data_IF_460591429341
#
_entry.id   IF_460591429341
#
_cell.length_a   1.000
_cell.length_b   1.000
_cell.length_c   1.000
_cell.angle_alpha   90.00
_cell.angle_beta   90.00
_cell.angle_gamma   90.00
#
_symmetry.space_group_name_H-M   'P 1'
#
loop_
_entity.id
_entity.type
_entity.pdbx_description
1 polymer ?
#
# COMPACT_ATOMS: atom_id res chain seq x y z
N UNK A 1 18.09 0.74 21.46
CA UNK A 1 17.03 1.16 20.67
C UNK A 1 17.83 1.50 18.97
N UNK A 2 17.55 1.28 18.17
CA UNK A 2 18.54 1.86 16.86
C UNK A 2 17.45 3.33 16.41
N UNK A 3 17.64 4.48 16.53
CA UNK A 3 16.80 5.85 15.87
C UNK A 3 16.76 5.79 14.96
N UNK A 4 15.90 5.56 14.23
CA UNK A 4 16.12 5.90 12.73
C UNK A 4 15.13 7.05 12.16
N UNK A 5 14.95 8.02 11.58
CA UNK A 5 14.16 9.53 11.48
C UNK A 5 12.53 8.01 10.83
N UNK A 6 11.34 8.65 10.95
CA UNK A 6 10.45 8.01 9.87
C UNK A 6 9.33 9.06 9.40
N UNK A 7 9.09 9.14 8.25
CA UNK A 7 8.12 10.01 7.24
C UNK A 7 6.92 8.69 6.96
N UNK A 8 6.05 9.19 7.44
CA UNK A 8 4.67 8.76 7.04
C UNK A 8 3.63 9.75 5.92
N UNK A 9 2.98 9.11 4.99
CA UNK A 9 2.24 10.55 4.71
C UNK A 9 0.92 9.33 3.23
N UNK A 10 -0.26 10.30 3.80
CA UNK A 10 -1.01 9.14 2.90
C UNK A 10 -1.15 9.74 1.17
N UNK A 11 -1.03 8.34 1.02
CA UNK A 11 -0.59 8.07 -0.54
C UNK A 11 -1.87 9.19 -1.18
N UNK A 12 -1.86 9.46 -2.65
CA UNK A 12 -3.21 9.95 -3.09
C UNK A 12 -4.47 9.42 -3.23
N UNK A 13 -5.04 10.05 -3.22
CA UNK A 13 -6.65 9.52 -3.00
C UNK A 13 -7.12 9.05 -1.54
N UNK A 14 -5.92 8.80 -0.50
CA UNK A 14 -6.23 8.72 0.64
C UNK A 14 -5.84 9.33 1.98
N UNK A 15 -6.71 9.43 3.09
CA UNK A 15 -6.51 10.35 4.18
C UNK A 15 -6.74 11.86 4.02
N UNK A 16 -5.68 12.43 4.13
CA UNK A 16 -5.75 14.27 4.29
C UNK A 16 -4.98 14.21 2.86
N UNK A 17 -4.56 13.64 1.93
CA UNK A 17 -4.37 13.87 0.46
C UNK A 17 -5.02 13.99 -0.23
N UNK A 18 -4.47 14.60 -2.11
CA UNK A 18 -5.79 14.73 -2.76
C UNK A 18 -6.77 13.68 -3.15
N UNK A 19 -7.55 14.09 -3.81
CA UNK A 19 -8.88 13.34 -3.85
C UNK A 19 -9.28 13.12 -5.43
N UNK A 20 -8.63 12.99 -6.73
CA UNK A 20 -8.43 13.51 -7.79
C UNK A 20 -9.35 12.27 -7.96
N UNK A 21 -9.52 12.25 -9.92
CA UNK A 21 -9.91 11.19 -10.64
C UNK A 21 -9.78 9.68 -9.85
N UNK A 22 -10.69 9.04 -9.81
CA UNK A 22 -10.29 7.63 -9.15
C UNK A 22 -10.03 6.72 -10.08
N UNK A 23 -10.25 6.82 -11.32
CA UNK A 23 -9.41 5.96 -12.19
C UNK A 23 -8.27 6.29 -13.46
N UNK A 24 -8.58 7.78 -13.59
CA UNK A 24 -7.12 8.60 -14.79
C UNK A 24 -5.99 9.22 -14.16
N UNK A 25 -6.33 9.28 -12.45
CA UNK A 25 -5.17 10.01 -12.08
C UNK A 25 -4.70 8.99 -10.90
N UNK A 26 -5.75 8.48 -9.97
CA UNK A 26 -5.30 7.69 -8.70
C UNK A 26 -5.12 6.33 -9.04
N UNK A 27 -3.14 5.92 -9.37
CA UNK A 27 -2.95 4.39 -9.90
C UNK A 27 -1.80 4.66 -9.41
N UNK A 28 -0.99 3.15 -9.60
CA UNK A 28 0.14 2.81 -9.26
C UNK A 28 1.30 3.62 -9.20
N UNK A 29 1.57 4.09 -10.75
CA UNK A 29 2.86 5.25 -11.47
C UNK A 29 2.58 6.55 -11.02
N UNK A 30 1.29 7.06 -10.94
CA UNK A 30 1.15 8.07 -10.03
C UNK A 30 1.61 8.42 -8.55
N UNK A 31 1.07 7.17 -7.88
CA UNK A 31 1.81 7.17 -6.52
C UNK A 31 3.34 7.38 -6.68
N UNK A 32 4.10 6.13 -7.30
CA UNK A 32 5.47 6.24 -7.94
C UNK A 32 5.91 7.81 -8.01
N UNK A 33 5.15 8.03 -8.40
CA UNK A 33 6.28 9.55 -9.29
C UNK A 33 5.93 10.19 -7.66
N UNK A 34 4.85 10.70 -7.40
CA UNK A 34 4.50 11.55 -5.82
C UNK A 34 5.97 10.68 -4.77
N UNK A 35 5.98 9.32 -5.07
CA UNK A 35 7.12 9.23 -4.04
C UNK A 35 8.38 9.64 -4.70
N UNK A 36 8.50 9.42 -5.62
CA UNK A 36 9.81 9.91 -6.24
C UNK A 36 9.95 11.64 -5.73
N UNK A 37 9.00 12.52 -5.96
CA UNK A 37 9.21 13.92 -5.39
C UNK A 37 9.54 13.85 -4.11
N UNK A 38 9.00 13.21 -3.39
CA UNK A 38 9.10 13.05 -2.03
C UNK A 38 10.70 12.80 -1.28
N UNK A 39 11.30 12.11 -2.28
CA UNK A 39 12.77 11.47 -2.18
C UNK A 39 13.67 12.70 -2.41
N UNK A 40 13.17 13.93 -3.72
CA UNK A 40 13.69 14.79 -4.25
C UNK A 40 13.88 15.70 -2.83
N UNK A 41 12.67 15.84 -2.55
CA UNK A 41 12.71 16.53 -1.40
C UNK A 41 13.48 16.25 -0.09
N UNK A 42 13.38 15.34 0.12
CA UNK A 42 14.30 14.62 1.24
C UNK A 42 15.55 14.67 1.12
N UNK A 43 15.82 14.41 -0.41
CA UNK A 43 17.37 13.95 -0.69
C UNK A 43 17.99 15.81 -0.25
N UNK A 44 16.93 16.55 -0.74
CA UNK A 44 17.81 17.98 -1.22
C UNK A 44 17.27 18.71 0.52
N UNK A 45 16.58 18.42 1.34
CA UNK A 45 16.16 18.58 2.89
C UNK A 45 15.34 19.80 2.77
N UNK A 46 14.41 19.73 1.95
CA UNK A 46 13.42 20.47 1.90
C UNK A 46 12.30 20.44 2.61
N UNK A 47 11.35 21.12 3.06
CA UNK A 47 9.77 20.86 3.59
C UNK A 47 9.20 19.97 2.91
N UNK A 48 8.43 18.51 3.73
CA UNK A 48 8.75 18.68 5.20
C UNK A 48 9.59 18.14 5.66
N UNK A 49 10.87 18.11 5.16
CA UNK A 49 12.03 17.59 5.66
C UNK A 49 12.82 18.32 6.16
N UNK A 50 13.53 18.09 7.68
CA UNK A 50 13.97 19.12 8.63
C UNK A 50 15.09 19.07 8.36
N UNK A 51 15.98 18.40 7.17
CA UNK A 51 17.44 18.29 7.00
C UNK A 51 17.14 17.40 5.83
N UNK A 52 18.83 17.25 4.88
CA UNK A 52 18.87 16.46 4.07
C UNK A 52 19.09 14.92 4.50
N UNK A 53 18.22 13.58 3.75
CA UNK A 53 18.34 12.49 3.72
C UNK A 53 19.30 11.44 2.98
N UNK A 54 20.59 11.10 3.07
CA UNK A 54 21.65 10.58 2.09
C UNK A 54 21.11 9.23 1.89
N UNK A 55 20.49 8.37 2.93
CA UNK A 55 20.18 7.12 2.73
C UNK A 55 18.56 6.80 3.07
N UNK A 56 17.78 6.64 2.16
CA UNK A 56 16.67 6.29 2.38
C UNK A 56 16.20 5.14 2.03
N UNK A 57 15.26 4.01 2.98
CA UNK A 57 14.63 3.45 2.89
C UNK A 57 12.85 3.24 2.67
N UNK A 58 12.65 2.31 1.21
CA UNK A 58 11.10 2.55 1.46
C UNK A 58 10.52 0.98 2.37
N UNK A 59 9.59 1.21 3.07
CA UNK A 59 8.78 0.73 3.66
C UNK A 59 7.32 0.75 2.95
N UNK A 60 6.62 -0.74 2.48
CA UNK A 60 5.40 -0.51 2.26
C UNK A 60 4.67 -1.99 2.52
N UNK A 61 3.64 -1.77 2.75
CA UNK A 61 3.04 -3.14 3.06
C UNK A 61 1.39 -3.30 2.13
N UNK A 62 1.08 -4.67 1.72
CA UNK A 62 -0.18 -4.25 0.62
C UNK A 62 0.39 -3.87 -0.36
N UNK A 63 -0.55 -3.16 -1.06
CA UNK A 63 -1.27 -1.99 -1.58
C UNK A 63 0.36 -1.30 -1.91
N UNK A 64 1.26 -0.76 -0.61
CA UNK A 64 2.08 0.01 -0.76
C UNK A 64 3.28 -0.72 -1.00
N UNK A 65 3.52 -2.01 -0.65
CA UNK A 65 4.81 -3.04 -1.24
C UNK A 65 4.53 -3.02 -3.20
N UNK A 66 3.67 -3.18 -3.62
CA UNK A 66 3.14 -3.13 -4.86
C UNK A 66 3.93 -1.50 -5.49
N UNK A 67 3.20 -0.68 -5.12
CA UNK A 67 3.90 0.73 -5.13
C UNK A 67 5.33 0.95 -5.07
N UNK A 68 6.08 0.17 -3.95
CA UNK A 68 7.42 -0.23 -3.70
C UNK A 68 7.92 -0.81 -4.95
N UNK A 69 7.38 -1.61 -5.38
CA UNK A 69 8.03 -2.60 -6.45
C UNK A 69 7.80 -1.63 -7.92
N UNK A 70 7.13 -0.41 -7.90
CA UNK A 70 6.81 0.20 -8.66
C UNK A 70 7.77 1.19 -9.11
N UNK A 71 7.84 1.57 -8.29
CA UNK A 71 9.03 2.90 -7.75
C UNK A 71 10.31 1.95 -7.86
N UNK A 72 10.52 0.61 -7.52
CA UNK A 72 12.03 0.38 -7.88
C UNK A 72 11.97 0.04 -9.79
N UNK A 73 11.37 0.12 -10.19
CA UNK A 73 11.00 -0.29 -11.86
C UNK A 73 11.28 1.47 -12.20
N UNK A 74 10.76 2.17 -11.42
CA UNK A 74 10.65 3.32 -12.59
C UNK A 74 11.78 4.84 -12.40
N UNK A 75 12.28 4.31 -10.80
CA UNK A 75 13.28 5.16 -9.99
C UNK A 75 13.89 4.31 -9.29
N UNK A 76 14.82 3.11 -9.93
CA UNK A 76 15.86 2.62 -9.39
C UNK A 76 16.76 3.02 -8.72
N UNK A 77 17.33 4.22 -8.40
CA UNK A 77 17.88 5.13 -7.46
C UNK A 77 17.54 6.03 -6.39
N UNK A 78 16.32 5.74 -6.46
CA UNK A 78 14.98 6.93 -5.42
C UNK A 78 15.67 5.92 -3.38
N UNK A 79 15.76 4.84 -3.43
CA UNK A 79 15.81 4.06 -2.18
C UNK A 79 17.26 3.48 -2.25
N UNK A 80 17.74 3.18 -1.19
CA UNK A 80 19.06 2.22 -0.88
C UNK A 80 18.29 0.83 -1.02
N UNK A 81 17.48 0.45 0.30
CA UNK A 81 17.15 -0.61 0.33
C UNK A 81 15.24 -0.57 0.69
N UNK A 82 14.49 -1.35 -0.12
CA UNK A 82 13.54 -1.37 -0.05
C UNK A 82 12.71 -2.77 1.03
N UNK A 83 11.94 -2.39 1.78
CA UNK A 83 11.33 -3.20 2.88
C UNK A 83 9.22 -3.61 2.38
N UNK A 84 9.31 -4.76 1.35
CA UNK A 84 7.40 -5.17 1.29
C UNK A 84 7.31 -6.31 1.33
N UNK A 85 6.00 -5.69 2.75
CA UNK A 85 5.07 -6.61 3.58
C UNK A 85 4.23 -7.20 3.07
N UNK A 86 3.75 -8.26 3.15
CA UNK A 86 2.37 -9.31 2.50
C UNK A 86 2.72 -8.58 1.22
N UNK A 87 3.50 -9.25 0.06
CA UNK A 87 3.66 -8.50 -1.25
C UNK A 87 3.98 -9.97 -1.85
N UNK A 88 2.56 -9.92 -3.24
CA UNK A 88 2.86 -11.13 -3.60
C UNK A 88 3.01 -10.31 -5.34
N UNK A 89 3.51 -11.19 -6.13
CA UNK A 89 3.19 -11.04 -7.54
C UNK A 89 2.04 -11.70 -8.34
N UNK A 90 1.27 -12.43 -7.58
CA UNK A 90 -0.16 -13.13 -8.20
C UNK A 90 -1.19 -11.77 -7.05
N UNK A 91 -0.95 -10.55 -7.41
CA UNK A 91 -2.06 -9.89 -6.28
C UNK A 91 -3.30 -9.84 -7.42
N UNK A 92 -3.16 -10.01 -8.78
CA UNK A 92 -4.02 -10.16 -10.01
C UNK A 92 -5.27 -11.21 -9.79
N UNK A 93 -4.57 -11.96 -8.77
CA UNK A 93 -5.95 -13.42 -8.56
C UNK A 93 -6.52 -13.27 -6.92
N UNK A 94 -5.51 -12.15 -6.56
CA UNK A 94 -6.44 -11.77 -5.07
C UNK A 94 -7.40 -11.20 -5.31
N UNK A 95 -7.47 -10.03 -6.17
CA UNK A 95 -8.20 -8.88 -6.54
C UNK A 95 -9.96 -9.18 -5.92
N UNK A 96 -10.11 -10.53 -6.95
CA UNK A 96 -12.23 -10.88 -6.93
C UNK A 96 -12.52 -11.39 -5.49
N UNK A 97 -11.19 -12.41 -5.04
CA UNK A 97 -11.65 -12.53 -3.39
C UNK A 97 -11.76 -11.58 -2.71
N UNK A 98 -10.35 -10.52 -2.66
CA UNK A 98 -10.58 -10.03 -1.52
C UNK A 98 -11.19 -8.57 -1.49
N UNK A 99 -12.03 -8.13 -2.76
CA UNK A 99 -13.73 -7.68 -3.04
C UNK A 99 -14.38 -7.99 -2.64
N UNK A 100 -14.81 -9.63 -2.74
CA UNK A 100 -16.09 -10.14 -2.49
C UNK A 100 -16.05 -10.28 -1.09
N UNK A 101 -15.09 -10.45 -0.34
CA UNK A 101 -14.67 -10.80 1.27
C UNK A 101 -14.54 -9.43 2.09
N UNK A 102 -13.86 -8.94 1.54
CA UNK A 102 -14.07 -7.12 2.69
C UNK A 102 -15.73 -6.40 1.95
N UNK A 103 -15.96 -6.46 1.05
CA UNK A 103 -17.13 -6.57 0.55
C UNK A 103 -17.16 -4.70 0.23
N UNK A 104 -16.28 -4.60 -0.77
CA UNK A 104 -15.76 -3.32 -1.31
C UNK A 104 -17.31 -2.64 -2.01
N UNK A 105 -17.39 -1.53 -1.56
CA UNK A 105 -17.84 -0.68 -2.47
C UNK A 105 -17.87 0.98 -2.41
N UNK A 106 -18.24 1.26 -3.46
CA UNK A 106 -18.00 2.72 -3.65
C UNK A 106 -18.30 4.05 -1.61
N UNK A 107 -17.13 4.55 -1.79
CA UNK A 107 -17.34 5.39 -0.49
C UNK A 107 -17.98 6.10 -0.28
N UNK A 108 -18.11 7.00 -1.79
CA UNK A 108 -19.54 8.22 -1.36
C UNK A 108 -20.69 7.32 -1.06
N UNK A 109 -21.05 6.32 -1.01
CA UNK A 109 -22.54 5.71 -1.14
C UNK A 109 -22.08 5.03 0.29
N UNK A 110 -21.14 4.20 1.30
CA UNK A 110 -21.22 3.46 1.93
C UNK A 110 -21.13 4.52 3.26
N UNK A 111 -19.99 5.43 3.25
CA UNK A 111 -19.99 6.64 4.20
C UNK A 111 -20.31 7.66 3.81
N UNK A 112 -21.34 8.36 3.25
CA UNK A 112 -20.91 9.87 3.04
C UNK A 112 -20.82 10.92 3.96
N UNK A 113 -21.05 10.45 4.90
CA UNK A 113 -20.10 11.68 5.79
C UNK A 113 -18.76 11.91 5.88
N UNK A 114 -18.14 10.68 5.78
CA UNK A 114 -16.67 10.38 5.89
C UNK A 114 -16.12 11.03 4.01
N UNK A 115 -16.93 10.37 3.07
CA UNK A 115 -16.64 10.62 1.85
C UNK A 115 -17.64 11.53 1.16
N UNK A 116 -18.32 12.21 1.67
CA UNK A 116 -19.47 12.89 0.82
C UNK A 116 -18.86 13.92 -0.25
N UNK A 117 -17.48 14.17 0.32
CA UNK A 117 -16.44 15.61 -0.68
C UNK A 117 -16.06 14.59 -1.91
N UNK A 118 -16.46 13.68 -2.46
CA UNK A 118 -15.60 12.29 -3.60
C UNK A 118 -16.61 13.24 -4.84
N UNK A 119 -17.91 13.86 -4.09
CA UNK A 119 -18.67 14.26 -5.06
C UNK A 119 -18.95 13.41 -6.20
N UNK A 120 -19.59 12.40 -5.82
CA UNK A 120 -20.28 11.15 -6.69
C UNK A 120 -19.08 10.36 -7.86
N UNK A 121 -17.67 10.41 -7.44
CA UNK A 121 -17.05 9.72 -7.92
C UNK A 121 -16.75 7.88 -7.48
N UNK A 122 -17.43 7.16 -8.17
CA UNK A 122 -17.81 5.72 -7.50
C UNK A 122 -16.50 4.79 -7.47
N UNK A 123 -15.19 5.73 -7.67
CA UNK A 123 -13.99 4.61 -7.92
C UNK A 123 -13.73 4.77 -6.70
N UNK A 124 -13.61 5.17 -5.62
CA UNK A 124 -12.78 5.18 -4.68
C UNK A 124 -13.63 4.22 -3.55
N UNK A 125 -13.24 2.67 -3.38
CA UNK A 125 -14.06 1.81 -2.43
C UNK A 125 -13.24 1.84 -1.06
N UNK A 126 -14.18 1.17 -0.13
CA UNK A 126 -13.78 1.27 1.27
C UNK A 126 -13.94 -0.28 1.24
N UNK A 127 -14.01 -1.16 1.91
CA UNK A 127 -14.09 -2.05 2.54
C UNK A 127 -15.72 -2.30 3.48
N UNK A 128 -16.63 -2.66 3.52
CA UNK A 128 -17.84 -2.22 4.03
C UNK A 128 -18.63 -3.91 5.03
N UNK A 129 -17.87 -4.76 5.17
CA UNK A 129 -17.46 -6.21 5.76
C UNK A 129 -16.57 -6.08 7.21
N UNK A 130 -16.85 -5.80 8.27
CA UNK A 130 -15.77 -5.82 9.74
C UNK A 130 -15.49 -7.40 9.91
N UNK A 131 -15.92 -8.19 9.64
CA UNK A 131 -15.52 -9.69 9.53
C UNK A 131 -14.77 -10.23 8.36
N UNK A 132 -15.21 -9.48 7.67
CA UNK A 132 -14.42 -9.71 5.92
C UNK A 132 -13.49 -8.96 5.81
N UNK A 133 -12.55 -8.08 6.69
CA UNK A 133 -11.15 -7.58 7.00
C UNK A 133 -10.84 -8.23 7.81
N UNK A 134 -11.36 -8.51 9.12
CA UNK A 134 -10.69 -9.60 10.28
C UNK A 134 -9.92 -10.85 9.82
N UNK A 135 -10.99 -11.49 8.49
CA UNK A 135 -10.81 -12.69 7.94
C UNK A 135 -9.25 -12.29 7.22
N UNK A 136 -9.38 -11.58 6.40
CA UNK A 136 -8.18 -11.24 5.61
C UNK A 136 -7.16 -10.68 5.90
N UNK A 137 -7.10 -10.10 6.96
CA UNK A 137 -5.52 -9.36 7.17
C UNK A 137 -5.29 -9.51 8.39
N UNK A 138 -5.92 -10.61 9.52
CA UNK A 138 -6.12 -11.00 10.88
C UNK A 138 -5.88 -12.40 11.35
N UNK A 139 -5.25 -12.75 11.93
CA UNK A 139 -5.25 -14.25 12.16
C UNK A 139 -4.69 -14.34 13.86
N UNK A 140 -5.41 -15.63 14.19
CA UNK A 140 -5.91 -16.34 15.59
C UNK A 140 -6.40 -15.00 16.27
N UNK A 141 -7.98 -14.64 16.06
CA UNK A 141 -8.56 -14.39 16.94
C UNK A 141 -8.17 -14.06 18.72
N UNK A 142 -8.21 -13.40 19.84
CA UNK A 142 -7.88 -13.76 20.55
C UNK A 142 -6.78 -14.54 21.36
N UNK A 143 -6.28 -14.56 20.68
CA UNK A 143 -4.70 -15.51 20.73
C UNK A 143 -3.26 -14.21 20.44
N UNK A 144 -3.67 -13.99 19.18
CA UNK A 144 -2.33 -12.81 18.97
C UNK A 144 -2.61 -11.86 18.15
N UNK A 145 -4.03 -11.00 18.70
CA UNK A 145 -4.39 -9.76 18.82
C UNK A 145 -5.58 -9.68 20.00
N UNK A 146 -5.44 -8.22 20.42
CA UNK A 146 -6.75 -7.66 21.01
C UNK A 146 -7.58 -7.58 19.68
N UNK A 147 -8.87 -7.72 20.19
CA UNK A 147 -10.31 -7.93 19.21
C UNK A 147 -10.56 -6.38 18.94
N UNK A 148 -10.04 -5.52 19.99
CA UNK A 148 -10.64 -4.43 19.74
C UNK A 148 -9.73 -3.00 18.86
N UNK A 149 -8.52 -3.70 18.36
CA UNK A 149 -7.51 -2.91 17.11
C UNK A 149 -8.26 -3.48 15.73
N UNK A 150 -9.26 -4.44 15.54
CA UNK A 150 -10.05 -4.63 14.54
C UNK A 150 -11.22 -3.57 14.74
N UNK A 151 -11.99 -3.13 15.50
CA UNK A 151 -12.60 -2.43 15.17
C UNK A 151 -12.14 -0.62 15.08
N UNK A 152 -10.77 -0.49 15.96
CA UNK A 152 -10.10 0.80 15.14
C UNK A 152 -9.50 0.80 13.88
N UNK A 153 -9.07 -0.48 13.07
CA UNK A 153 -8.62 -0.87 12.04
C UNK A 153 -9.86 -0.05 11.36
N UNK A 154 -11.08 -1.23 10.96
CA UNK A 154 -11.74 -1.28 10.65
C UNK A 154 -12.42 0.97 10.58
N UNK A 155 -12.81 1.19 12.06
CA UNK A 155 -13.01 2.58 11.88
C UNK A 155 -12.15 3.67 11.40
N UNK A 156 -10.65 3.40 10.97
CA UNK A 156 -9.90 4.45 10.47
C UNK A 156 -9.46 3.50 8.89
N UNK A 157 -10.13 3.04 8.35
CA UNK A 157 -9.65 2.23 7.32
C UNK A 157 -9.86 3.16 5.77
N UNK A 158 -8.86 3.07 4.98
CA UNK A 158 -8.75 3.91 4.13
C UNK A 158 -9.65 3.60 3.05
N UNK A 159 -9.40 4.32 1.70
CA UNK A 159 -9.85 4.01 0.36
C UNK A 159 -8.89 2.91 -0.34
N UNK A 160 -9.58 1.96 -1.61
CA UNK A 160 -8.49 1.88 -2.45
C UNK A 160 -9.17 2.05 -3.53
N UNK A 161 -8.63 2.73 -5.28
CA UNK A 161 -9.13 3.19 -5.95
C UNK A 161 -9.45 2.03 -6.84
N UNK A 162 -10.17 1.99 -8.30
CA UNK A 162 -10.12 1.22 -9.11
C UNK A 162 -9.00 1.50 -10.21
N UNK A 163 -8.78 2.60 -9.93
CA UNK A 163 -7.46 2.77 -10.83
C UNK A 163 -5.82 2.41 -10.19
N UNK A 164 -5.71 2.42 -9.12
CA UNK A 164 -4.80 1.78 -8.17
C UNK A 164 -4.93 0.03 -8.20
N UNK A 165 -6.38 -0.72 -8.25
CA UNK A 165 -6.56 -1.85 -8.38
C UNK A 165 -6.05 -2.59 -9.34
N UNK A 166 -6.60 -1.87 -10.80
CA UNK A 166 -6.45 -2.03 -12.20
C UNK A 166 -4.35 -2.12 -11.96
N UNK A 167 -4.04 -0.63 -11.90
CA UNK A 167 -2.65 -1.29 -12.58
C UNK A 167 -1.91 -1.35 -11.16
N UNK A 168 -2.31 -1.87 -9.75
CA UNK A 168 -1.26 -2.89 -9.51
C UNK A 168 -1.77 -4.20 -9.87
N UNK A 169 -2.37 -4.57 -10.66
CA UNK A 169 -2.57 -5.93 -10.93
C UNK A 169 -1.92 -5.74 -12.16
N UNK A 170 -1.71 -5.14 -13.58
CA UNK A 170 -1.22 -5.50 -14.45
C UNK A 170 0.65 -4.92 -14.27
N UNK A 171 0.77 -3.91 -12.78
CA UNK A 171 2.21 -3.54 -12.86
C UNK A 171 2.83 -3.71 -12.21
N UNK A 172 3.12 -5.34 -11.94
CA UNK A 172 3.99 -5.95 -11.25
C UNK A 172 5.07 -6.35 -12.28
N UNK A 173 6.20 -5.90 -12.63
CA UNK A 173 7.10 -6.03 -13.37
C UNK A 173 8.11 -6.07 -12.31
N UNK A 174 9.45 -6.74 -13.13
CA UNK A 174 10.87 -7.40 -12.71
C UNK A 174 11.59 -5.62 -12.58
N UNK A 175 11.97 -5.19 -11.44
CA UNK A 175 13.05 -4.03 -11.27
C UNK A 175 14.46 -4.57 -11.76
N UNK A 176 14.56 -4.90 -12.99
CA UNK A 176 16.13 -4.99 -13.61
C UNK A 176 16.96 -4.13 -12.93
N UNK A 177 16.79 -2.93 -12.82
CA UNK A 177 18.02 -1.77 -12.68
C UNK A 177 17.83 -1.99 -11.20
N UNK A 178 17.22 -2.19 -10.31
CA UNK A 178 17.40 -1.80 -8.80
C UNK A 178 18.21 -2.90 -8.34
N UNK A 179 19.17 -2.76 -8.07
CA UNK A 179 20.39 -3.77 -7.69
C UNK A 179 20.17 -3.24 -6.05
N UNK A 180 19.93 -2.73 -5.75
CA UNK A 180 19.78 -1.92 -3.87
C UNK A 180 19.26 -3.67 -3.10
N UNK A 181 19.29 -3.03 -1.65
CA UNK A 181 18.49 -4.53 -1.10
C UNK A 181 17.14 -4.50 -1.16
N UNK A 182 16.74 -5.41 -1.25
CA UNK A 182 15.02 -5.65 -0.55
C UNK A 182 14.77 -6.61 0.30
N UNK A 183 14.06 -6.64 1.44
CA UNK A 183 13.61 -7.46 2.15
C UNK A 183 11.97 -7.54 2.03
N UNK A 184 11.46 -8.89 1.33
CA UNK A 184 10.26 -9.35 1.44
C UNK A 184 9.89 -10.38 2.30
N UNK A 185 8.80 -9.94 3.19
CA UNK A 185 8.55 -10.17 4.65
C UNK A 185 6.98 -10.57 4.57
N UNK A 186 6.57 -11.85 4.66
CA UNK A 186 5.78 -12.43 4.22
C UNK A 186 4.60 -13.09 5.62
N UNK A 187 3.61 -12.83 6.27
CA UNK A 187 3.50 -13.91 7.74
C UNK A 187 2.92 -14.92 6.70
N UNK A 188 3.05 -16.15 7.44
CA UNK A 188 3.12 -17.91 7.21
C UNK A 188 1.15 -18.08 7.11
N UNK A 189 0.51 -17.00 7.70
CA UNK A 189 -0.95 -17.08 7.65
C UNK A 189 -1.67 -16.13 6.92
N UNK A 190 -0.89 -15.18 6.18
CA UNK A 190 -1.49 -14.01 5.32
C UNK A 190 -2.36 -14.54 4.29
N UNK A 191 -3.45 -14.14 5.14
CA UNK A 191 -4.85 -14.65 4.06
C UNK A 191 -5.04 -13.98 2.65
N UNK A 192 -3.91 -13.16 2.27
CA UNK A 192 -3.75 -12.26 0.75
C UNK A 192 -2.86 -13.12 -0.27
N UNK A 193 -1.46 -13.53 0.70
CA UNK A 193 -0.55 -14.16 0.23
C UNK A 193 -0.57 -15.77 0.13
N UNK A 194 -2.32 -16.47 0.34
CA UNK A 194 -2.62 -17.93 0.21
C UNK A 194 -2.05 -18.29 -0.61
N UNK A 195 -1.97 -17.76 -1.76
CA UNK A 195 -1.15 -18.78 -2.94
C UNK A 195 0.45 -18.20 -3.40
N UNK A 196 1.07 -17.89 -2.51
CA UNK A 196 2.23 -17.79 -2.51
C UNK A 196 2.82 -18.47 -1.22
N UNK A 197 3.62 -19.33 -1.35
CA UNK A 197 3.96 -20.16 0.34
C UNK A 197 5.41 -19.03 0.77
N UNK A 198 5.13 -19.02 1.72
CA UNK A 198 5.90 -17.94 2.65
C UNK A 198 7.40 -18.32 2.72
N UNK A 199 7.71 -17.06 2.10
CA UNK A 199 9.56 -17.20 2.44
C UNK A 199 9.89 -15.79 2.95
N UNK A 200 10.67 -15.12 4.45
CA UNK A 200 11.54 -14.84 4.09
C UNK A 200 12.61 -14.52 2.98
N UNK A 201 12.91 -13.88 1.99
CA UNK A 201 13.50 -13.74 1.17
C UNK A 201 14.33 -12.74 1.03
N UNK A 202 15.88 -12.62 1.19
CA UNK A 202 16.59 -11.72 0.52
C UNK A 202 16.61 -12.48 -0.54
N UNK A 203 16.13 -11.90 -1.85
CA UNK A 203 16.12 -11.54 -3.18
C UNK A 203 16.29 -10.50 -4.29
N UNK A 204 17.15 -10.41 -5.10
CA UNK A 204 17.01 -9.39 -6.29
C UNK A 204 15.29 -9.89 -6.77
N UNK A 205 14.52 -8.71 -6.15
CA UNK A 205 13.38 -8.63 -6.75
C UNK A 205 13.19 -9.08 -8.17
N UNK A 206 12.52 -10.09 -8.34
CA UNK A 206 12.40 -11.08 -9.72
C UNK A 206 10.86 -10.40 -10.22
#
# INVERSE_FOLDING_TARGET
>A
EVSYPTFSFDRLGNGMSDHPNSITVVQCPAQAATIHELVKLARAGASPFPRQFRNLIFVGSSLGSIVGNVVNVQYPDDFNSTILCSFSKFWANAVPGFTATAELLPAVLTDSTRYGFLNGDLGYLIANSLSGVEYLLYYGPDQYYDPSFIALDYAARGTITIGEAITGALGISVAEEYTDSVLVLNGNQDGQSLFSRSFISFSRVL
#
